data_IF_294259439046
#
_entry.id   IF_294259439046
#
_cell.length_a   1.000
_cell.length_b   1.000
_cell.length_c   1.000
_cell.angle_alpha   90.00
_cell.angle_beta   90.00
_cell.angle_gamma   90.00
#
_symmetry.space_group_name_H-M   'P 1'
#
loop_
_entity.id
_entity.type
_entity.pdbx_description
1 polymer ?
#
# COMPACT_ATOMS: atom_id res chain seq x y z
N UNK A 1 6.56 -11.58 23.41
CA UNK A 1 5.63 -10.62 23.56
C UNK A 1 4.58 -10.73 23.06
N UNK A 2 3.27 -10.09 23.73
CA UNK A 2 1.97 -10.06 23.34
C UNK A 2 1.70 -9.32 22.44
N UNK A 3 0.53 -9.80 21.07
CA UNK A 3 0.75 -8.56 19.80
C UNK A 3 0.01 -7.04 20.69
N UNK A 4 0.94 -6.18 20.47
CA UNK A 4 0.35 -4.96 20.93
C UNK A 4 -1.07 -4.46 19.12
N UNK A 5 -2.28 -3.75 20.56
CA UNK A 5 -2.75 -3.03 19.32
C UNK A 5 -1.98 -2.05 18.53
N UNK A 6 -3.24 -1.75 17.63
CA UNK A 6 -2.13 -0.51 16.64
C UNK A 6 -1.94 0.94 17.48
N UNK A 7 -2.75 1.45 18.57
CA UNK A 7 -2.81 2.36 19.26
C UNK A 7 -1.39 1.89 20.33
N UNK A 8 -1.28 1.28 20.72
CA UNK A 8 0.19 0.64 21.22
C UNK A 8 1.60 0.86 20.60
N UNK A 9 1.59 0.02 19.31
CA UNK A 9 2.51 0.04 18.70
C UNK A 9 2.94 1.46 18.28
N UNK A 10 1.59 2.43 17.84
CA UNK A 10 2.00 4.00 17.02
C UNK A 10 2.60 4.52 18.56
N UNK A 11 1.79 4.96 19.71
CA UNK A 11 2.99 5.20 21.01
C UNK A 11 4.21 4.47 21.22
N UNK A 12 4.77 3.21 21.09
CA UNK A 12 5.96 2.50 21.23
C UNK A 12 6.95 3.00 20.39
N UNK A 13 6.38 3.65 18.86
CA UNK A 13 7.39 4.24 17.98
C UNK A 13 7.76 5.26 18.17
N UNK A 14 6.45 6.11 18.62
CA UNK A 14 6.89 7.95 18.45
C UNK A 14 7.57 8.17 19.65
N UNK A 15 7.28 7.22 21.21
CA UNK A 15 7.81 6.99 21.88
C UNK A 15 9.64 6.82 22.05
N UNK A 16 9.43 6.16 20.97
CA UNK A 16 11.22 5.48 20.39
C UNK A 16 11.72 6.69 20.35
N UNK A 17 11.01 6.97 19.03
CA UNK A 17 11.79 8.14 17.65
C UNK A 17 11.90 9.56 18.87
N UNK A 18 11.14 9.89 19.41
CA UNK A 18 11.01 11.17 20.26
C UNK A 18 11.08 12.69 19.13
N UNK A 19 10.72 12.45 18.20
CA UNK A 19 10.38 13.41 17.25
C UNK A 19 9.40 13.18 16.54
N UNK A 20 8.76 14.19 15.66
CA UNK A 20 7.61 13.82 14.81
C UNK A 20 7.67 13.28 13.29
N UNK A 21 6.90 12.17 13.53
CA UNK A 21 7.09 11.01 12.29
C UNK A 21 6.33 10.92 11.12
N UNK A 22 6.61 11.04 9.74
CA UNK A 22 5.37 10.33 8.86
C UNK A 22 4.25 9.32 8.72
N UNK A 23 3.31 9.51 9.24
CA UNK A 23 2.54 8.39 9.46
C UNK A 23 3.03 6.78 7.96
N UNK A 24 3.63 6.92 7.48
CA UNK A 24 4.39 6.04 6.72
C UNK A 24 5.39 5.37 7.96
N UNK A 25 5.93 6.17 8.25
CA UNK A 25 7.64 5.92 8.81
C UNK A 25 7.55 4.99 10.10
N UNK A 26 5.73 5.68 10.76
CA UNK A 26 5.58 4.97 11.53
C UNK A 26 5.31 3.84 11.54
N UNK A 27 4.11 3.48 10.37
CA UNK A 27 3.77 2.15 9.91
C UNK A 27 4.82 0.92 9.47
N UNK A 28 6.12 1.57 8.59
CA UNK A 28 7.43 0.55 8.41
C UNK A 28 8.13 0.35 9.77
N UNK A 29 7.90 1.17 10.84
CA UNK A 29 9.22 1.19 12.00
C UNK A 29 7.85 -0.20 12.69
N UNK A 30 6.88 -0.11 12.85
CA UNK A 30 5.64 -1.16 14.06
C UNK A 30 6.22 -2.24 13.03
N UNK A 31 6.52 -2.18 11.86
CA UNK A 31 6.58 -3.63 11.30
C UNK A 31 8.12 -4.07 11.20
N UNK A 32 9.20 -3.07 11.28
CA UNK A 32 10.40 -3.46 10.98
C UNK A 32 10.65 -3.94 13.23
N UNK A 33 9.76 -3.55 13.58
CA UNK A 33 9.97 -4.14 15.35
C UNK A 33 8.97 -5.46 15.33
N UNK A 34 8.32 -5.96 14.78
CA UNK A 34 7.33 -6.74 14.88
C UNK A 34 6.53 -6.95 16.06
N UNK A 35 5.61 -5.70 16.06
CA UNK A 35 5.07 -5.22 17.19
C UNK A 35 3.97 -5.71 17.33
N UNK A 36 3.68 -6.30 16.16
CA UNK A 36 1.98 -6.94 15.55
C UNK A 36 2.29 -8.04 14.77
N UNK A 37 1.24 -8.88 14.37
CA UNK A 37 1.30 -10.34 13.23
C UNK A 37 0.35 -9.96 12.63
N UNK A 38 -0.58 -9.49 12.32
CA UNK A 38 -1.61 -8.93 11.34
C UNK A 38 -1.68 -7.18 11.20
N UNK A 39 -1.35 -6.74 9.92
CA UNK A 39 -1.28 -5.73 9.44
C UNK A 39 -2.67 -5.15 8.65
N UNK A 40 -3.43 -6.36 8.17
CA UNK A 40 -3.99 -5.72 7.11
C UNK A 40 -3.75 -5.84 5.97
N UNK A 41 -4.58 -5.70 4.77
CA UNK A 41 -4.20 -4.84 3.14
C UNK A 41 -3.76 -3.45 3.01
N UNK A 42 -3.90 -2.34 4.24
CA UNK A 42 -4.00 -0.96 3.86
C UNK A 42 -3.29 -0.56 5.32
N UNK A 43 -2.03 -1.22 5.81
CA UNK A 43 -1.53 -0.58 7.39
C UNK A 43 -1.44 0.93 7.65
N UNK A 44 -1.12 1.50 6.32
CA UNK A 44 -0.42 2.83 6.30
C UNK A 44 -1.38 3.90 6.26
N UNK A 45 -2.62 3.15 5.84
CA UNK A 45 -4.16 4.05 6.02
C UNK A 45 -5.02 3.56 7.32
N UNK A 46 -4.53 2.59 7.61
CA UNK A 46 -5.23 2.24 8.76
C UNK A 46 -4.18 3.20 10.31
N UNK A 47 -2.64 2.84 10.07
CA UNK A 47 -2.20 4.06 11.04
C UNK A 47 -2.72 5.15 10.83
N UNK A 48 -2.45 6.57 9.74
CA UNK A 48 -2.86 7.88 9.23
C UNK A 48 -4.54 7.68 10.24
N UNK A 49 -5.30 6.57 9.49
CA UNK A 49 -6.97 6.67 10.17
C UNK A 49 -7.15 6.65 11.74
N UNK A 50 -6.07 5.56 12.72
CA UNK A 50 -6.15 5.72 14.00
C UNK A 50 -5.90 6.72 14.42
N UNK A 51 -4.73 7.44 14.32
CA UNK A 51 -3.81 9.17 14.71
C UNK A 51 -5.12 10.19 14.07
N UNK A 52 -5.87 10.35 12.66
CA UNK A 52 -6.67 10.84 12.22
C UNK A 52 -7.68 10.92 13.94
N UNK A 53 -8.43 9.99 13.36
CA UNK A 53 -9.13 10.04 14.86
C UNK A 53 -9.54 10.08 15.67
N UNK A 54 -8.01 9.56 16.69
CA UNK A 54 -7.48 10.24 18.09
C UNK A 54 -7.65 11.24 18.09
N UNK A 55 -7.20 11.73 17.21
CA UNK A 55 -6.96 13.38 17.53
C UNK A 55 -8.81 14.19 16.87
N UNK A 56 -9.28 14.13 15.86
CA UNK A 56 -10.32 14.56 15.80
C UNK A 56 -11.24 13.94 16.91
N UNK A 57 -11.42 13.16 17.60
CA UNK A 57 -12.57 12.73 18.79
C UNK A 57 -11.97 13.73 19.88
N UNK A 58 -11.17 13.51 20.33
CA UNK A 58 -10.24 14.27 21.39
C UNK A 58 -9.08 15.29 21.57
N UNK A 59 -9.25 16.38 20.75
CA UNK A 59 -8.21 17.27 20.38
C UNK A 59 -7.14 17.63 21.57
N UNK A 60 -8.09 17.60 22.96
CA UNK A 60 -7.56 18.46 23.99
C UNK A 60 -6.58 17.51 24.93
N UNK A 61 -7.21 15.85 24.73
CA UNK A 61 -6.51 14.73 25.82
C UNK A 61 -5.92 13.70 24.59
N UNK A 62 -6.17 13.77 23.30
CA UNK A 62 -5.32 12.96 22.45
C UNK A 62 -3.75 13.20 22.70
N UNK A 63 -3.73 11.44 22.81
CA UNK A 63 -1.74 11.41 22.95
C UNK A 63 -1.03 11.78 21.59
N UNK A 64 -1.77 12.15 20.77
CA UNK A 64 -1.54 12.94 19.37
C UNK A 64 -1.19 14.05 19.12
N UNK A 65 -0.50 14.76 18.25
CA UNK A 65 -0.34 15.54 18.00
C UNK A 65 -0.07 15.69 16.36
N UNK A 66 -0.53 16.40 15.65
CA UNK A 66 -0.24 16.83 14.37
C UNK A 66 0.64 18.21 14.16
N UNK A 67 1.67 17.72 13.71
CA UNK A 67 2.51 19.01 13.85
C UNK A 67 2.49 19.05 11.91
N UNK A 68 2.67 18.79 11.25
CA UNK A 68 2.61 19.42 9.67
C UNK A 68 1.72 18.08 8.73
N UNK A 69 1.35 18.25 7.73
CA UNK A 69 0.95 17.20 6.83
C UNK A 69 0.93 16.14 7.15
N UNK A 70 0.42 14.83 7.14
CA UNK A 70 0.91 13.90 7.55
C UNK A 70 1.68 13.24 7.96
N UNK A 71 2.27 14.37 9.45
CA UNK A 71 3.38 14.19 10.08
C UNK A 71 3.01 14.38 11.59
N UNK A 72 2.93 13.30 12.37
CA UNK A 72 2.25 13.25 14.14
C UNK A 72 3.73 13.07 15.05
N UNK A 73 3.08 13.65 16.31
CA UNK A 73 3.94 13.46 17.55
C UNK A 73 3.06 13.28 18.51
N UNK A 74 3.71 12.65 19.67
CA UNK A 74 3.52 12.67 21.11
C UNK A 74 3.14 13.78 22.04
N UNK A 75 1.80 13.91 21.96
CA UNK A 75 1.87 15.54 22.87
C UNK A 75 2.40 15.30 24.25
N UNK A 76 3.75 16.03 24.36
CA UNK A 76 4.43 16.21 25.59
C UNK A 76 3.52 17.20 26.55
N UNK A 77 2.44 16.46 27.37
CA UNK A 77 2.33 17.12 28.68
C UNK A 77 3.14 17.94 29.56
N UNK A 78 3.25 19.08 29.86
CA UNK A 78 3.61 19.83 30.57
C UNK A 78 4.13 19.19 31.68
N UNK A 79 5.43 18.85 32.02
CA UNK A 79 5.51 18.33 33.40
C UNK A 79 5.04 19.23 34.72
N UNK A 80 3.99 18.88 35.59
CA UNK A 80 4.52 19.92 36.71
C UNK A 80 4.99 19.05 37.35
N UNK A 81 6.30 19.18 37.91
CA UNK A 81 6.70 18.86 38.65
C UNK A 81 6.14 18.12 40.23
N UNK A 82 6.58 16.54 40.54
CA UNK A 82 6.62 16.24 41.71
C UNK A 82 4.98 15.76 42.31
N UNK A 83 4.33 14.08 42.04
CA UNK A 83 3.98 13.61 43.43
C UNK A 83 3.24 12.96 42.75
N UNK A 84 3.37 11.66 43.62
CA UNK A 84 2.63 9.72 43.34
C UNK A 84 1.19 9.71 43.43
N UNK A 85 0.53 9.08 42.45
CA UNK A 85 -0.48 8.52 42.81
C UNK A 85 -1.13 8.04 41.23
N UNK A 86 -0.89 6.52 41.75
CA UNK A 86 -1.77 5.63 40.42
C UNK A 86 -2.99 5.17 41.66
N UNK A 87 -4.28 4.22 41.37
CA UNK A 87 -4.46 3.53 40.44
C UNK A 87 -5.43 3.85 39.54
N UNK A 88 -5.81 3.00 38.37
CA UNK A 88 -6.41 2.49 37.58
C UNK A 88 -8.03 2.93 37.14
N UNK A 89 -8.66 2.65 35.89
CA UNK A 89 -9.29 2.58 35.41
C UNK A 89 -9.37 1.78 34.18
N UNK A 90 -9.34 0.38 33.92
CA UNK A 90 -9.47 -0.14 32.33
C UNK A 90 -10.87 0.00 31.97
N UNK A 91 -10.67 0.60 30.49
CA UNK A 91 -12.38 0.59 29.31
C UNK A 91 -11.15 -0.19 28.12
N UNK A 92 -12.14 -1.26 28.22
CA UNK A 92 -11.64 -2.37 27.22
C UNK A 92 -12.96 -1.70 26.20
N UNK A 93 -12.62 -1.19 25.23
CA UNK A 93 -13.80 -0.61 24.31
C UNK A 93 -13.36 -1.89 22.88
N UNK A 94 -13.91 -3.15 22.93
CA UNK A 94 -14.42 -3.84 21.28
C UNK A 94 -15.30 -3.52 21.30
N UNK A 95 -15.22 -3.06 19.88
CA UNK A 95 -16.66 -2.22 19.20
C UNK A 95 -16.19 -2.04 17.79
N UNK A 96 -16.86 -2.49 16.74
CA UNK A 96 -16.84 -2.86 14.83
C UNK A 96 -17.36 -0.88 14.67
N UNK A 97 -16.01 -0.59 14.16
CA UNK A 97 -16.11 0.97 14.11
C UNK A 97 -16.87 1.00 12.37
N UNK A 98 -18.14 1.38 12.69
CA UNK A 98 -18.68 1.73 11.04
C UNK A 98 -18.00 2.88 10.44
N UNK A 99 -17.93 1.90 9.15
CA UNK A 99 -16.65 2.30 8.05
C UNK A 99 -17.69 3.17 7.71
N UNK A 100 -18.05 4.72 7.93
CA UNK A 100 -19.04 6.00 7.70
C UNK A 100 -18.09 7.08 7.49
N UNK A 101 -17.14 7.53 7.60
CA UNK A 101 -16.38 8.96 7.72
C UNK A 101 -15.58 9.48 6.99
N UNK A 102 -16.44 10.27 6.39
CA UNK A 102 -15.87 11.13 5.06
C UNK A 102 -14.53 12.23 6.01
N UNK A 103 -13.55 11.73 6.29
CA UNK A 103 -12.25 12.43 6.49
C UNK A 103 -11.61 13.17 5.72
N UNK A 104 -12.60 14.73 5.45
CA UNK A 104 -12.36 15.60 4.18
C UNK A 104 -10.35 16.23 4.77
N UNK A 105 -9.29 15.36 5.20
CA UNK A 105 -8.09 15.47 5.58
C UNK A 105 -7.62 14.45 4.83
N UNK A 106 -8.13 13.22 4.23
CA UNK A 106 -7.49 12.76 3.03
C UNK A 106 -6.66 13.46 2.30
N UNK A 107 -5.26 13.47 1.89
CA UNK A 107 -4.60 13.58 0.92
C UNK A 107 -5.68 13.84 -0.40
N UNK A 108 -5.80 14.86 -0.90
CA UNK A 108 -6.33 15.06 -2.04
C UNK A 108 -5.94 14.14 -2.87
N UNK A 109 -7.27 13.37 -3.21
CA UNK A 109 -6.99 12.02 -3.35
C UNK A 109 -6.37 12.13 -5.11
N UNK A 110 -5.64 12.17 -5.18
CA UNK A 110 -5.03 11.64 -6.17
C UNK A 110 -5.76 10.55 -7.61
N UNK A 111 -5.51 10.95 -8.77
CA UNK A 111 -6.34 9.95 -9.51
C UNK A 111 -5.98 9.24 -9.56
N UNK A 112 -4.52 8.82 -9.84
CA UNK A 112 -4.10 7.63 -9.60
C UNK A 112 -4.25 7.21 -7.92
N UNK A 113 -4.64 5.86 -7.39
CA UNK A 113 -4.86 5.63 -6.20
C UNK A 113 -4.00 4.15 -5.70
N UNK A 114 -3.44 3.37 -6.84
CA UNK A 114 -2.44 2.84 -5.91
C UNK A 114 -1.60 2.22 -7.68
N UNK A 115 -0.24 1.72 -7.42
CA UNK A 115 0.30 1.41 -8.26
C UNK A 115 1.72 0.64 -8.07
N UNK A 116 2.16 -0.26 -9.06
CA UNK A 116 3.42 -1.15 -8.97
C UNK A 116 4.12 -0.82 -10.31
N UNK A 117 6.03 -1.17 -9.55
CA UNK A 117 6.87 -0.86 -10.50
C UNK A 117 7.63 -2.35 -11.32
N UNK A 118 7.49 -2.52 -11.86
CA UNK A 118 8.53 -3.21 -12.92
C UNK A 118 8.15 -4.90 -12.18
N UNK A 119 7.07 -5.23 -12.02
CA UNK A 119 6.48 -6.67 -11.40
C UNK A 119 7.09 -7.45 -12.24
N UNK A 120 7.33 -8.69 -11.98
CA UNK A 120 8.16 -9.58 -12.26
C UNK A 120 6.73 -10.80 -13.51
N UNK A 121 6.94 -10.82 -14.09
CA UNK A 121 6.24 -11.48 -15.36
C UNK A 121 6.19 -13.07 -14.96
N UNK A 122 6.95 -13.53 -14.17
CA UNK A 122 7.78 -15.15 -14.20
C UNK A 122 6.90 -15.38 -13.18
N UNK A 123 6.73 -13.90 -11.62
CA UNK A 123 5.83 -14.18 -10.35
C UNK A 123 4.28 -14.36 -10.49
N UNK A 124 3.79 -14.36 -11.51
CA UNK A 124 2.48 -14.56 -11.89
C UNK A 124 2.08 -15.77 -12.80
N UNK A 125 1.08 -16.89 -12.33
CA UNK A 125 0.52 -17.70 -12.69
C UNK A 125 -0.35 -17.49 -13.65
N UNK A 126 0.45 -17.22 -14.65
CA UNK A 126 -0.44 -17.07 -15.98
C UNK A 126 -1.75 -18.31 -16.67
N UNK A 127 -2.83 -17.85 -16.58
CA UNK A 127 -4.71 -18.67 -16.50
C UNK A 127 -5.43 -17.43 -17.19
N UNK A 128 -6.43 -18.22 -17.52
CA UNK A 128 -7.79 -17.15 -18.18
C UNK A 128 -8.33 -16.27 -16.46
N UNK A 129 -8.18 -14.88 -16.90
CA UNK A 129 -8.49 -13.92 -15.13
C UNK A 129 -7.20 -14.12 -14.23
N UNK A 130 -6.34 -14.44 -14.99
CA UNK A 130 -4.82 -14.15 -13.97
C UNK A 130 -5.12 -13.19 -12.55
N UNK A 131 -4.48 -13.94 -11.43
CA UNK A 131 -4.44 -12.65 -10.31
C UNK A 131 -3.40 -12.41 -10.34
N UNK A 132 -3.26 -10.67 -9.89
CA UNK A 132 -2.28 -9.77 -9.74
C UNK A 132 -1.83 -9.49 -8.42
N UNK A 133 -1.36 -10.70 -8.01
CA UNK A 133 -0.78 -10.04 -6.03
C UNK A 133 0.63 -9.40 -6.33
N UNK A 134 -0.30 -8.45 -5.38
CA UNK A 134 0.60 -7.32 -4.38
C UNK A 134 0.34 -7.24 -2.97
N UNK A 135 1.49 -6.60 -2.39
CA UNK A 135 1.32 -6.51 -0.92
C UNK A 135 2.01 -4.93 -0.59
N UNK A 136 1.30 -3.91 0.28
CA UNK A 136 2.16 -2.54 0.68
C UNK A 136 3.13 -2.70 0.90
N UNK A 137 3.64 -3.57 1.68
CA UNK A 137 4.91 -4.25 2.44
C UNK A 137 4.89 -5.73 2.70
N UNK A 138 5.88 -6.25 3.28
CA UNK A 138 6.31 -7.23 3.80
C UNK A 138 5.64 -7.41 5.17
N UNK A 139 5.08 -8.65 4.74
CA UNK A 139 4.17 -8.72 6.53
C UNK A 139 2.28 -8.41 6.12
N UNK A 140 2.20 -7.62 5.12
CA UNK A 140 0.48 -7.31 4.86
C UNK A 140 0.07 -8.27 3.93
N UNK A 141 -0.95 -8.22 4.40
CA UNK A 141 -2.29 -9.25 3.08
C UNK A 141 -1.74 -8.56 1.88
N UNK A 142 -2.17 -9.58 1.49
CA UNK A 142 -2.12 -10.22 -0.22
C UNK A 142 -3.23 -9.66 -0.65
N UNK A 143 -3.10 -8.72 -2.28
CA UNK A 143 -4.23 -8.18 -2.58
C UNK A 143 -4.40 -8.36 -4.23
N UNK A 144 -6.02 -8.78 -5.00
CA UNK A 144 -5.09 -9.00 -5.80
C UNK A 144 -5.87 -7.67 -7.07
N UNK A 145 -4.65 -7.53 -7.35
CA UNK A 145 -4.63 -6.08 -8.66
C UNK A 145 -5.30 -6.55 -10.21
N UNK A 146 -6.36 -8.01 -9.95
CA UNK A 146 -6.32 -8.29 -11.44
C UNK A 146 -7.41 -7.46 -12.10
N UNK A 147 -8.00 -6.81 -11.62
CA UNK A 147 -9.44 -6.16 -12.12
C UNK A 147 -9.50 -4.79 -11.56
N UNK A 148 -7.57 -4.20 -11.66
CA UNK A 148 -7.54 -2.35 -11.79
C UNK A 148 -7.89 -2.27 -12.82
N UNK A 149 -8.09 -0.85 -12.87
CA UNK A 149 -8.52 0.35 -14.10
C UNK A 149 -7.48 1.43 -14.08
N UNK A 150 -6.77 1.27 -15.40
CA UNK A 150 -6.06 2.47 -15.71
C UNK A 150 -5.15 2.13 -16.66
N UNK A 151 -4.06 2.24 -16.50
CA UNK A 151 -2.85 2.23 -17.67
C UNK A 151 -1.64 1.20 -16.97
N UNK A 152 -1.05 0.41 -17.74
CA UNK A 152 0.14 -0.28 -17.70
C UNK A 152 1.18 -0.58 -18.71
N UNK A 153 2.77 -0.35 -18.07
CA UNK A 153 3.57 -0.60 -19.31
C UNK A 153 4.28 -1.95 -19.56
N UNK A 154 4.64 -2.42 -20.59
CA UNK A 154 5.20 -3.74 -20.79
C UNK A 154 6.83 -3.40 -20.60
N UNK A 155 7.65 -3.60 -19.80
CA UNK A 155 8.96 -3.80 -20.55
C UNK A 155 9.85 -4.85 -20.60
N UNK A 156 11.00 -4.61 -21.05
CA UNK A 156 12.01 -5.75 -21.73
C UNK A 156 13.25 -4.84 -20.78
N UNK A 157 13.47 -5.35 -19.78
CA UNK A 157 14.74 -4.59 -18.99
C UNK A 157 14.48 -3.24 -18.59
N UNK A 158 14.81 -2.05 -19.23
CA UNK A 158 14.95 -0.84 -18.79
C UNK A 158 14.33 -0.48 -19.67
N UNK A 159 13.74 -0.86 -20.87
CA UNK A 159 12.78 -0.25 -22.18
C UNK A 159 11.64 -0.57 -21.89
N UNK A 160 10.63 0.21 -22.20
CA UNK A 160 9.30 0.53 -22.33
C UNK A 160 9.15 -0.27 -23.85
N UNK A 161 8.29 -1.35 -23.44
CA UNK A 161 7.89 -2.21 -24.82
C UNK A 161 6.74 -1.85 -25.61
N UNK A 162 5.83 -1.55 -24.58
CA UNK A 162 3.80 -1.35 -24.94
C UNK A 162 3.59 -0.38 -23.41
N UNK A 163 2.81 0.17 -24.19
CA UNK A 163 1.33 1.13 -23.14
C UNK A 163 0.28 0.50 -23.08
N UNK A 164 -0.51 0.29 -22.46
CA UNK A 164 -1.95 -0.23 -22.81
C UNK A 164 -2.50 0.81 -21.48
N UNK A 165 -4.30 0.28 -21.65
CA UNK A 165 -5.09 0.76 -20.82
C UNK A 165 -5.78 -0.67 -20.30
N UNK A 166 -6.83 -0.67 -19.18
CA UNK A 166 -7.64 -1.65 -18.76
C UNK A 166 -8.50 -1.17 -18.40
N UNK A 167 -9.81 -0.38 -19.04
CA UNK A 167 -10.76 0.44 -18.79
C UNK A 167 -11.94 -0.69 -19.45
N UNK A 168 -12.14 -0.97 -20.21
CA UNK A 168 -13.06 -1.83 -21.12
C UNK A 168 -12.97 -3.56 -20.58
N UNK A 169 -12.05 -4.12 -20.57
CA UNK A 169 -11.61 -5.28 -19.52
C UNK A 169 -10.17 -5.31 -18.61
N UNK A 170 -10.32 -5.98 -16.99
CA UNK A 170 -9.86 -5.82 -16.64
C UNK A 170 -7.88 -6.22 -16.74
N UNK A 171 -7.03 -5.23 -15.81
CA UNK A 171 -5.95 -5.63 -16.08
C UNK A 171 -5.09 -6.81 -16.07
N UNK A 172 -5.68 -7.63 -15.63
CA UNK A 172 -5.20 -8.98 -15.01
C UNK A 172 -5.39 -10.10 -16.66
N UNK A 173 -6.65 -9.77 -17.41
CA UNK A 173 -7.12 -10.26 -18.84
C UNK A 173 -6.13 -9.10 -19.77
N UNK A 174 -6.26 -8.48 -19.66
CA UNK A 174 -5.14 -7.71 -20.61
C UNK A 174 -3.72 -8.03 -20.66
N UNK A 175 -3.06 -8.13 -19.64
CA UNK A 175 -1.56 -8.78 -19.15
C UNK A 175 -1.75 -10.16 -19.39
N UNK A 176 -2.51 -10.95 -19.74
CA UNK A 176 -2.35 -12.72 -20.23
C UNK A 176 -2.43 -12.53 -21.35
N UNK A 177 -3.41 -11.36 -22.15
CA UNK A 177 -3.25 -11.35 -24.05
C UNK A 177 -2.17 -10.91 -24.26
N UNK A 178 -1.77 -10.22 -23.61
CA UNK A 178 0.66 -10.07 -23.75
C UNK A 178 1.15 -11.19 -24.10
N UNK A 179 1.10 -12.76 -23.20
CA UNK A 179 1.53 -13.68 -23.09
C UNK A 179 1.43 -14.50 -24.22
N UNK A 180 0.24 -14.30 -25.41
CA UNK A 180 0.12 -15.67 -26.23
C UNK A 180 0.05 -14.33 -27.69
N UNK A 181 0.07 -13.03 -27.59
CA UNK A 181 0.28 -12.22 -29.01
C UNK A 181 1.62 -11.99 -28.94
N UNK A 182 1.67 -11.41 -30.24
CA UNK A 182 2.87 -10.98 -31.07
C UNK A 182 4.07 -10.52 -29.80
N UNK A 183 3.81 -9.52 -28.53
CA UNK A 183 4.68 -9.27 -27.82
C UNK A 183 4.55 -10.33 -26.71
N UNK A 184 4.22 -11.51 -26.64
CA UNK A 184 4.87 -12.79 -25.88
C UNK A 184 6.22 -12.79 -25.35
N UNK A 185 7.32 -12.51 -26.36
CA UNK A 185 8.83 -12.51 -26.15
C UNK A 185 9.59 -11.23 -26.25
N UNK A 186 8.75 -9.93 -25.93
CA UNK A 186 8.93 -8.68 -25.90
C UNK A 186 9.23 -7.91 -24.40
N UNK A 187 8.78 -8.49 -23.39
CA UNK A 187 8.65 -8.49 -22.44
C UNK A 187 8.89 -8.91 -20.99
N UNK A 188 9.65 -8.54 -20.12
CA UNK A 188 9.87 -9.46 -18.43
C UNK A 188 9.15 -8.94 -17.57
N UNK A 189 9.08 -7.19 -17.63
CA UNK A 189 8.39 -6.92 -16.39
C UNK A 189 7.31 -5.88 -16.75
N UNK A 190 6.62 -5.41 -16.07
CA UNK A 190 5.12 -4.58 -16.00
C UNK A 190 5.28 -3.44 -14.89
N UNK A 191 4.53 -2.60 -14.87
CA UNK A 191 4.40 -1.51 -14.23
C UNK A 191 2.87 -1.44 -14.64
N UNK A 192 2.25 -0.64 -13.65
CA UNK A 192 0.62 -0.71 -13.79
C UNK A 192 0.46 1.45 -12.57
N UNK A 193 -0.43 1.81 -13.25
CA UNK A 193 -0.71 2.90 -12.59
C UNK A 193 -2.50 2.68 -12.72
N UNK A 194 -2.99 2.64 -11.26
CA UNK A 194 -4.45 2.29 -10.87
C UNK A 194 -5.08 2.86 -10.30
N UNK A 195 -6.69 3.51 -10.69
CA UNK A 195 -7.74 3.75 -10.51
C UNK A 195 -8.36 3.78 -9.48
N UNK A 196 -8.71 2.00 -9.07
CA UNK A 196 -9.44 1.95 -8.27
C UNK A 196 -8.31 1.92 -6.65
N UNK A 197 -9.03 2.61 -5.62
CA UNK A 197 -8.48 2.14 -4.33
C UNK A 197 -8.35 0.84 -3.65
N UNK A 198 -7.71 0.61 -2.63
CA UNK A 198 -7.86 -0.60 -1.81
C UNK A 198 -8.53 -0.38 -0.83
N UNK A 199 -9.42 -1.20 -0.32
CA UNK A 199 -10.11 -0.91 1.04
C UNK A 199 -9.28 -1.99 2.30
N UNK A 200 -9.96 -2.10 3.51
CA UNK A 200 -8.60 -2.73 4.62
C UNK A 200 -9.07 -4.64 3.91
N UNK A 201 -10.31 -4.46 3.85
CA UNK A 201 -10.55 -6.28 3.36
C UNK A 201 -10.02 -6.49 2.04
N UNK A 202 -8.70 -5.57 1.73
CA UNK A 202 -8.06 -5.85 0.15
C UNK A 202 -8.65 -6.22 -1.42
N UNK A 203 -10.11 -5.54 -1.17
CA UNK A 203 -11.16 -5.15 -2.17
C UNK A 203 -10.58 -4.00 -3.05
N UNK A 204 -10.93 -4.19 -4.49
CA UNK A 204 -10.57 -2.47 -5.11
C UNK A 204 -12.13 -2.49 -5.23
N UNK A 205 -12.29 -0.49 -5.26
CA UNK A 205 -13.13 -0.03 -5.31
C UNK A 205 -12.95 1.60 -5.95
N UNK A 206 -14.33 1.65 -6.75
CA UNK A 206 -13.83 3.31 -7.21
C UNK A 206 -14.33 3.94 -6.18
N UNK A 207 -13.23 4.90 -6.50
CA UNK A 207 -13.34 6.32 -5.91
C UNK A 207 -13.90 7.81 -6.96
N UNK A 208 -14.71 8.61 -6.69
CA UNK A 208 -15.02 9.72 -6.64
C UNK A 208 -14.06 10.44 -6.83
N UNK A 209 -13.84 10.80 -8.11
CA UNK A 209 -12.79 12.09 -7.95
C UNK A 209 -13.56 13.19 -8.97
N UNK A 210 -13.08 14.70 -7.86
CA UNK A 210 -13.68 15.74 -9.15
C UNK A 210 -12.30 16.38 -9.84
N UNK A 211 -12.40 16.12 -11.40
CA UNK A 211 -11.30 16.38 -11.93
C UNK A 211 -11.08 18.04 -12.31
N UNK A 212 -10.22 18.65 -12.02
CA UNK A 212 -9.34 19.78 -12.33
C UNK A 212 -8.49 19.90 -13.18
N UNK A 213 -8.10 20.49 -14.14
CA UNK A 213 -7.08 20.18 -14.92
C UNK A 213 -5.73 20.49 -14.38
N UNK A 214 -5.56 20.84 -13.43
CA UNK A 214 -4.11 21.07 -12.36
C UNK A 214 -4.18 19.47 -11.60
N UNK A 215 -5.45 18.55 -11.67
CA UNK A 215 -5.08 17.48 -10.85
C UNK A 215 -4.88 16.35 -12.21
N UNK A 216 -5.08 16.61 -13.15
CA UNK A 216 -4.81 15.97 -14.45
C UNK A 216 -3.47 16.24 -14.32
N UNK A 217 -3.21 17.15 -14.94
CA UNK A 217 -1.28 17.66 -15.27
C UNK A 217 -0.67 16.89 -13.93
N UNK A 218 -1.03 17.42 -12.79
CA UNK A 218 -0.10 16.52 -11.61
C UNK A 218 0.24 15.02 -11.75
N UNK A 219 -0.85 14.29 -12.13
CA UNK A 219 -1.28 12.94 -12.64
C UNK A 219 -0.09 12.26 -13.79
N UNK A 220 -0.45 13.28 -14.96
CA UNK A 220 0.01 12.88 -15.79
C UNK A 220 1.67 12.92 -16.21
N UNK A 221 2.27 14.05 -15.07
CA UNK A 221 3.31 14.11 -15.30
C UNK A 221 4.36 13.29 -14.44
N UNK A 222 3.23 12.82 -12.99
CA UNK A 222 3.79 11.87 -12.10
C UNK A 222 3.75 10.51 -12.82
N UNK A 223 2.79 9.98 -13.47
CA UNK A 223 2.68 8.82 -15.19
C UNK A 223 4.33 8.43 -14.95
N UNK A 224 4.30 9.56 -16.17
CA UNK A 224 5.33 9.90 -16.88
C UNK A 224 6.90 9.90 -16.14
N UNK A 225 7.05 10.71 -15.09
CA UNK A 225 7.99 10.56 -14.12
C UNK A 225 8.63 8.94 -13.65
N UNK A 226 7.81 8.61 -13.08
CA UNK A 226 7.66 7.07 -12.12
C UNK A 226 7.53 5.84 -13.62
N UNK A 227 7.07 6.16 -14.65
CA UNK A 227 6.86 5.21 -15.76
C UNK A 227 8.41 4.79 -16.20
N UNK A 228 8.53 6.56 -16.61
CA UNK A 228 9.64 6.44 -17.93
C UNK A 228 11.09 6.54 -16.83
N UNK A 229 11.48 6.66 -15.80
CA UNK A 229 12.42 7.64 -14.80
C UNK A 229 13.62 8.38 -15.73
N UNK A 230 12.93 9.28 -16.59
CA UNK A 230 13.83 10.27 -16.88
C UNK A 230 15.06 10.61 -16.43
N UNK A 231 16.41 10.75 -16.57
CA UNK A 231 17.37 10.89 -16.31
C UNK A 231 17.32 12.15 -15.49
N UNK A 232 17.36 13.03 -16.40
CA UNK A 232 17.22 14.68 -15.74
C UNK A 232 15.92 14.98 -14.44
N UNK A 233 15.15 14.18 -14.49
CA UNK A 233 14.19 14.65 -13.53
C UNK A 233 15.12 14.38 -11.93
N UNK A 234 14.93 15.47 -11.25
CA UNK A 234 15.35 15.13 -10.09
C UNK A 234 14.43 14.74 -9.29
N UNK A 235 12.74 15.28 -9.45
CA UNK A 235 11.66 15.11 -8.41
C UNK A 235 11.48 14.09 -8.87
N UNK A 236 11.30 12.89 -7.68
CA UNK A 236 10.81 11.50 -7.13
C UNK A 236 9.82 11.83 -6.71
N UNK A 237 8.32 11.26 -6.95
CA UNK A 237 7.13 11.11 -5.90
C UNK A 237 6.61 12.66 -5.56
N UNK A 238 7.21 13.54 -5.54
CA UNK A 238 6.40 15.19 -5.19
C UNK A 238 5.19 15.79 -5.44
N UNK A 239 4.81 14.59 -5.77
CA UNK A 239 2.97 14.79 -6.16
C UNK A 239 2.46 13.57 -6.27
N UNK A 240 2.87 12.76 -5.75
CA UNK A 240 2.19 10.99 -6.39
C UNK A 240 1.47 10.73 -4.53
N UNK A 241 0.48 10.95 -4.62
CA UNK A 241 -0.16 10.82 -2.92
C UNK A 241 -0.75 9.17 -3.36
N UNK A 242 -0.36 8.23 -4.81
CA UNK A 242 -0.74 6.85 -4.54
C UNK A 242 0.16 5.96 -3.53
N UNK A 243 -0.31 4.54 -2.98
CA UNK A 243 0.20 4.21 -2.66
C UNK A 243 1.21 2.78 -3.77
N UNK A 244 2.17 2.72 -3.67
CA UNK A 244 3.15 1.40 -4.08
C UNK A 244 2.39 0.07 -3.71
N UNK A 245 2.70 -0.45 -4.17
CA UNK A 245 2.22 -1.74 -3.95
C UNK A 245 3.68 -2.98 -4.62
N UNK A 246 4.29 -3.80 -3.50
CA UNK A 246 5.49 -4.79 -3.84
C UNK A 246 4.74 -6.05 -4.73
N UNK A 247 5.43 -6.42 -5.63
CA UNK A 247 4.41 -7.25 -5.90
C UNK A 247 4.87 -8.79 -4.99
N UNK A 248 3.81 -9.67 -4.80
CA UNK A 248 3.36 -11.09 -4.15
C UNK A 248 3.97 -11.84 -5.67
N UNK A 249 4.45 -12.82 -5.02
CA UNK A 249 4.61 -14.11 -6.23
C UNK A 249 3.33 -15.09 -5.73
N UNK A 250 2.93 -15.37 -6.97
CA UNK A 250 1.42 -16.17 -6.70
C UNK A 250 1.59 -18.08 -6.57
N UNK A 251 1.34 -18.12 -5.06
CA UNK A 251 1.82 -19.31 -4.17
C UNK A 251 1.58 -20.92 -4.74
N UNK A 252 0.81 -20.50 -6.41
CA UNK A 252 0.38 -22.11 -6.89
C UNK A 252 2.14 -22.21 -7.80
N UNK A 253 2.99 -20.86 -8.01
CA UNK A 253 4.40 -21.36 -8.63
C UNK A 253 5.16 -22.61 -8.15
N UNK A 254 5.43 -21.88 -6.34
CA UNK A 254 6.10 -22.75 -5.49
C UNK A 254 5.37 -24.10 -5.46
N UNK A 255 3.84 -23.91 -5.09
CA UNK A 255 3.27 -25.43 -4.93
C UNK A 255 3.83 -26.38 -6.63
N UNK A 256 4.09 -26.09 -7.52
CA UNK A 256 4.74 -26.28 -8.85
C UNK A 256 5.69 -27.22 -9.13
N UNK A 257 6.58 -26.31 -8.35
CA UNK A 257 7.82 -26.43 -8.37
C UNK A 257 8.15 -27.47 -7.41
N UNK A 258 7.53 -27.26 -6.42
CA UNK A 258 7.65 -28.51 -5.31
C UNK A 258 7.45 -29.43 -5.65
N UNK A 259 6.20 -29.84 -6.25
CA UNK A 259 5.80 -31.07 -6.89
C UNK A 259 6.68 -32.08 -8.01
N UNK A 260 6.82 -30.85 -8.72
CA UNK A 260 8.13 -31.37 -10.10
C UNK A 260 9.20 -31.85 -9.14
N UNK A 261 10.18 -31.18 -8.65
CA UNK A 261 11.02 -31.15 -7.82
C UNK A 261 10.93 -33.14 -6.89
N UNK A 262 9.81 -33.25 -6.23
CA UNK A 262 9.41 -34.65 -5.51
C UNK A 262 9.28 -35.48 -6.29
N UNK A 263 8.35 -35.17 -8.04
CA UNK A 263 8.14 -36.25 -9.69
C UNK A 263 9.69 -36.52 -9.54
N UNK A 264 10.25 -35.62 -9.90
CA UNK A 264 12.07 -35.49 -10.09
C UNK A 264 13.07 -36.73 -9.59
N UNK A 265 12.78 -36.66 -8.31
CA UNK A 265 13.59 -37.54 -7.33
C UNK A 265 12.51 -38.79 -7.19
N UNK A 266 11.51 -39.21 -7.12
CA UNK A 266 10.62 -40.58 -7.29
C UNK A 266 10.92 -41.12 -8.57
N UNK A 267 11.38 -40.51 -10.26
CA UNK A 267 11.96 -41.32 -11.18
C UNK A 267 13.00 -41.54 -10.99
N UNK A 268 14.32 -40.92 -9.60
CA UNK A 268 15.33 -41.73 -9.94
C UNK A 268 15.75 -42.77 -8.80
N UNK A 269 14.29 -42.82 -7.83
CA UNK A 269 14.19 -43.90 -6.84
C UNK A 269 13.95 -45.41 -7.93
#
# INVERSE_FOLDING_TARGET
>A
MGELTWHEAIQHVLAENGEPMHYQDITDRIIDLDLRSNYGATPRRTVNSHLSMAIKRDPATSPYEKVSKATFALRTLPSPSTSLEQPSSRLSIDGEVDSGVEDTDLEEVGLIQAFGMYWQRDAVHWRNNPPILGRQQIGAETVDFSKQLGVYLLHDGREVTYVGRSIDRPMGQRLYEHTKDRLQARWNRFSWFGLLRVTEDGQLLETQATLSIELVAVTLEAVLIEGLEPRQNRRRGDGFNATEYLQAEDPEIQRRQTHQLLDSLKSKL
#
